data_IF_552514479092
#
_entry.id   IF_552514479092
#
_cell.length_a   1.000
_cell.length_b   1.000
_cell.length_c   1.000
_cell.angle_alpha   90.00
_cell.angle_beta   90.00
_cell.angle_gamma   90.00
#
_symmetry.space_group_name_H-M   'P 1'
#
loop_
_entity.id
_entity.type
_entity.pdbx_description
1 polymer ?
#
# COMPACT_ATOMS: atom_id res chain seq x y z
N UNK A 1 -13.69 -36.00 31.30
CA UNK A 1 -14.33 -34.97 30.89
C UNK A 1 -13.51 -34.09 30.91
N UNK A 2 -12.39 -33.34 31.63
CA UNK A 2 -11.76 -32.13 31.54
C UNK A 2 -10.88 -32.26 30.12
N UNK A 3 -10.14 -33.39 30.11
CA UNK A 3 -8.82 -33.80 29.36
C UNK A 3 -9.12 -33.44 27.67
N UNK A 4 -10.71 -33.91 27.06
CA UNK A 4 -11.32 -33.75 25.88
C UNK A 4 -11.54 -32.89 25.72
N UNK A 5 -12.18 -32.09 26.44
CA UNK A 5 -12.20 -30.27 25.73
C UNK A 5 -11.44 -29.84 25.73
N UNK A 6 -9.83 -30.15 26.85
CA UNK A 6 -8.57 -29.11 26.66
C UNK A 6 -8.27 -29.51 25.14
N UNK A 7 -8.45 -31.28 24.90
CA UNK A 7 -8.28 -31.21 23.36
C UNK A 7 -8.37 -30.74 22.56
N UNK A 8 -9.91 -30.68 22.53
CA UNK A 8 -10.69 -29.89 21.69
C UNK A 8 -10.27 -28.82 21.29
N UNK A 9 -10.01 -27.59 22.29
CA UNK A 9 -9.38 -26.52 22.41
C UNK A 9 -8.31 -25.97 21.59
N UNK A 10 -7.10 -27.32 21.99
CA UNK A 10 -5.89 -26.70 21.41
C UNK A 10 -6.03 -27.63 20.01
N UNK A 11 -6.79 -28.22 19.50
CA UNK A 11 -6.97 -28.76 17.87
C UNK A 11 -7.47 -27.46 17.36
N UNK A 12 -8.69 -26.39 18.08
CA UNK A 12 -9.10 -25.33 16.95
C UNK A 12 -8.24 -24.81 16.79
N UNK A 13 -7.26 -23.73 18.08
CA UNK A 13 -6.06 -23.03 17.99
C UNK A 13 -5.25 -23.51 17.08
N UNK A 14 -4.69 -24.51 16.94
CA UNK A 14 -4.12 -25.11 16.22
C UNK A 14 -4.25 -25.14 14.46
N UNK A 15 -5.82 -25.71 14.12
CA UNK A 15 -6.48 -25.05 12.98
C UNK A 15 -6.62 -23.92 12.83
N UNK A 16 -6.60 -23.15 13.76
CA UNK A 16 -6.94 -21.58 13.29
C UNK A 16 -5.54 -20.92 12.58
N UNK A 17 -4.32 -21.11 13.45
CA UNK A 17 -2.91 -20.88 13.07
C UNK A 17 -2.62 -21.71 11.49
N UNK A 18 -3.39 -22.52 11.72
CA UNK A 18 -3.28 -23.05 9.91
C UNK A 18 -4.09 -22.69 9.10
N UNK A 19 -5.26 -22.15 8.73
CA UNK A 19 -5.65 -21.14 8.31
C UNK A 19 -5.25 -19.75 7.83
N UNK A 20 -4.63 -19.28 8.84
CA UNK A 20 -3.82 -17.76 9.01
C UNK A 20 -3.08 -18.47 8.23
N UNK A 21 -1.95 -19.33 8.60
CA UNK A 21 -0.87 -19.80 7.54
C UNK A 21 -1.16 -19.54 5.90
N UNK A 22 -2.52 -20.82 5.98
CA UNK A 22 -2.54 -20.71 4.47
C UNK A 22 -2.97 -19.60 3.44
N UNK A 23 -3.72 -18.54 4.56
CA UNK A 23 -4.20 -17.27 3.88
C UNK A 23 -2.84 -16.55 3.46
N UNK A 24 -1.64 -16.51 4.43
CA UNK A 24 -0.83 -15.85 4.20
C UNK A 24 0.19 -16.70 2.98
N UNK A 25 0.35 -17.57 2.92
CA UNK A 25 0.70 -18.19 1.89
C UNK A 25 0.13 -17.57 0.11
N UNK A 26 -1.01 -18.19 0.14
CA UNK A 26 -2.12 -17.26 -0.79
C UNK A 26 -1.89 -16.07 -0.75
N UNK A 27 -1.91 -15.19 -0.35
CA UNK A 27 -1.31 -13.81 -0.58
C UNK A 27 0.28 -13.74 -0.82
N UNK A 28 0.89 -14.20 -0.55
CA UNK A 28 1.99 -14.55 -1.21
C UNK A 28 2.44 -14.97 -2.48
N UNK A 29 1.61 -16.12 -2.79
CA UNK A 29 1.50 -16.46 -4.15
C UNK A 29 1.20 -15.49 -5.39
N UNK A 30 -0.02 -14.90 -5.07
CA UNK A 30 -0.72 -13.61 -5.78
C UNK A 30 0.37 -12.80 -6.06
N UNK A 31 1.06 -12.34 -5.11
CA UNK A 31 1.97 -11.39 -5.15
C UNK A 31 3.46 -11.65 -6.23
N UNK A 32 3.51 -13.32 -5.80
CA UNK A 32 5.13 -13.61 -6.73
C UNK A 32 4.51 -13.54 -8.16
N UNK A 33 3.41 -14.18 -8.36
CA UNK A 33 2.85 -14.43 -9.42
C UNK A 33 2.70 -12.85 -10.57
N UNK A 34 2.18 -12.10 -10.06
CA UNK A 34 1.91 -10.56 -9.75
C UNK A 34 3.46 -10.10 -11.03
N UNK A 35 4.28 -10.06 -9.65
CA UNK A 35 5.92 -9.95 -10.39
C UNK A 35 6.71 -10.76 -11.23
N UNK A 36 6.02 -12.25 -11.79
CA UNK A 36 6.18 -12.58 -12.55
C UNK A 36 5.95 -12.71 -14.28
N UNK A 37 4.34 -12.01 -13.49
CA UNK A 37 3.73 -11.38 -15.26
C UNK A 37 4.69 -10.31 -15.55
N UNK A 38 4.90 -9.24 -14.42
CA UNK A 38 5.69 -7.95 -14.71
C UNK A 38 7.04 -8.18 -15.15
N UNK A 39 7.78 -9.07 -14.91
CA UNK A 39 8.81 -9.41 -15.22
C UNK A 39 8.94 -10.11 -16.69
N UNK A 40 7.82 -10.48 -17.31
CA UNK A 40 8.07 -10.85 -18.98
C UNK A 40 7.14 -10.35 -19.94
N UNK A 41 7.16 -9.38 -18.87
CA UNK A 41 6.28 -7.92 -20.38
C UNK A 41 7.68 -7.55 -20.87
N UNK A 42 7.76 -7.16 -22.82
CA UNK A 42 8.37 -6.52 -23.18
C UNK A 42 8.35 -5.07 -22.62
N UNK A 43 9.00 -4.07 -22.62
CA UNK A 43 9.23 -3.00 -21.95
C UNK A 43 8.93 -2.04 -23.37
N UNK A 44 7.55 -1.58 -23.05
CA UNK A 44 7.58 -0.32 -24.30
C UNK A 44 6.30 -0.61 -25.55
N UNK A 45 5.83 -2.34 -25.34
CA UNK A 45 4.23 -1.90 -25.99
C UNK A 45 3.26 -0.88 -25.28
N UNK A 46 2.26 -0.85 -26.48
CA UNK A 46 1.76 -0.16 -25.85
C UNK A 46 0.47 -0.88 -24.81
N UNK A 47 0.14 -1.97 -24.87
CA UNK A 47 -0.47 -3.03 -23.63
C UNK A 47 0.85 -3.02 -22.28
N UNK A 48 1.23 -2.05 -21.92
CA UNK A 48 2.24 -1.40 -20.87
C UNK A 48 1.32 -2.30 -19.76
N UNK A 49 1.62 -3.60 -18.97
CA UNK A 49 0.82 -4.22 -17.87
C UNK A 49 0.35 -2.82 -16.91
N UNK A 50 -0.89 -3.26 -17.02
CA UNK A 50 -1.86 -2.02 -16.30
C UNK A 50 -1.50 -2.41 -14.59
N UNK A 51 -0.93 -1.53 -14.04
CA UNK A 51 -0.51 -1.53 -13.12
C UNK A 51 -1.64 -1.96 -12.54
N UNK A 52 -1.62 -3.16 -11.00
CA UNK A 52 -2.80 -3.67 -11.04
C UNK A 52 -2.84 -2.51 -9.92
N UNK A 53 -4.34 -1.96 -9.89
CA UNK A 53 -4.74 -1.06 -9.53
C UNK A 53 -4.69 -1.20 -7.63
N UNK A 54 -4.66 -2.55 -7.30
CA UNK A 54 -4.24 -3.02 -5.94
C UNK A 54 -3.15 -2.69 -5.40
N UNK A 55 -1.63 -3.02 -6.19
CA UNK A 55 -0.40 -2.59 -5.80
C UNK A 55 -0.16 -1.18 -5.80
N UNK A 56 -0.85 -0.27 -6.54
CA UNK A 56 -0.70 0.99 -6.72
C UNK A 56 -0.29 1.55 -5.26
N UNK A 57 -1.06 1.59 -4.09
CA UNK A 57 -1.22 2.16 -2.71
C UNK A 57 0.37 1.61 -2.20
N UNK A 58 0.64 0.24 -2.42
CA UNK A 58 2.39 0.00 -1.78
C UNK A 58 3.28 0.98 -2.56
N UNK A 59 3.44 0.70 -4.01
CA UNK A 59 4.19 1.41 -4.49
C UNK A 59 4.65 3.15 -4.19
N UNK A 60 3.20 3.82 -4.16
CA UNK A 60 3.22 5.11 -3.69
C UNK A 60 4.01 5.22 -2.28
N UNK A 61 3.84 4.51 -1.66
CA UNK A 61 4.22 4.02 -0.12
C UNK A 61 6.16 3.89 -0.53
N UNK A 62 6.28 3.28 -0.85
CA UNK A 62 7.63 2.94 -1.34
C UNK A 62 8.48 4.18 -2.34
N UNK A 63 7.77 4.71 -3.13
CA UNK A 63 8.29 6.09 -3.66
C UNK A 63 7.99 6.97 -2.69
N UNK A 64 7.17 7.32 -1.56
CA UNK A 64 7.22 8.53 -1.03
C UNK A 64 8.67 8.16 0.31
N UNK A 65 8.79 6.80 0.81
CA UNK A 65 9.78 6.90 1.18
C UNK A 65 11.35 6.66 0.60
N UNK A 66 11.54 6.79 -0.49
CA UNK A 66 13.00 6.94 -1.40
C UNK A 66 12.90 8.33 -1.07
N UNK A 67 12.05 8.98 -2.05
CA UNK A 67 12.38 10.40 -1.95
C UNK A 67 11.92 11.05 -0.80
N UNK A 68 11.55 10.32 0.39
CA UNK A 68 12.19 11.15 2.13
C UNK A 68 13.80 10.50 2.34
N UNK A 69 14.45 9.80 1.67
CA UNK A 69 15.71 8.99 1.86
C UNK A 69 16.15 9.80 1.24
N UNK A 70 15.55 10.51 -0.05
CA UNK A 70 16.56 10.96 -0.98
C UNK A 70 16.48 12.32 -0.81
N UNK A 71 16.01 13.16 0.45
CA UNK A 71 15.84 14.55 0.66
C UNK A 71 14.75 15.13 -0.55
N UNK A 72 14.16 14.70 -1.49
CA UNK A 72 13.41 15.56 -2.54
C UNK A 72 12.91 16.25 -1.62
N UNK A 73 12.31 17.64 -1.88
CA UNK A 73 11.51 18.59 -1.50
C UNK A 73 10.29 17.79 -1.63
N UNK A 74 9.32 18.53 -0.26
CA UNK A 74 7.99 17.65 -0.38
C UNK A 74 7.28 18.19 -1.14
N UNK A 75 6.98 19.44 -1.90
CA UNK A 75 6.34 20.19 -2.37
C UNK A 75 6.47 19.06 -4.18
N UNK A 76 7.70 18.92 -4.51
CA UNK A 76 7.87 18.07 -5.64
C UNK A 76 7.73 16.81 -5.47
N UNK A 77 7.81 16.27 -4.44
CA UNK A 77 7.37 14.75 -3.60
C UNK A 77 5.91 14.83 -4.02
N UNK A 78 5.35 15.38 -3.65
CA UNK A 78 3.73 15.59 -3.92
C UNK A 78 3.43 15.71 -4.86
N UNK A 79 3.79 16.65 -5.94
CA UNK A 79 3.99 16.74 -7.29
C UNK A 79 4.18 15.03 -7.95
N UNK A 80 5.24 14.33 -7.98
CA UNK A 80 5.47 13.33 -8.63
C UNK A 80 4.24 11.85 -7.68
N UNK A 81 3.41 12.28 -6.82
CA UNK A 81 2.90 11.28 -6.11
C UNK A 81 1.38 11.57 -6.70
N UNK A 82 1.37 12.50 -7.47
CA UNK A 82 -0.14 13.22 -7.47
C UNK A 82 -0.24 12.60 -9.39
N UNK A 83 1.46 12.82 -9.89
CA UNK A 83 1.16 12.11 -11.24
C UNK A 83 1.89 10.87 -11.41
N UNK A 84 2.17 9.96 -10.49
CA UNK A 84 1.94 8.59 -10.45
C UNK A 84 0.49 8.18 -10.30
N UNK A 85 0.05 8.51 -8.80
CA UNK A 85 -1.12 8.20 -8.40
C UNK A 85 -2.15 8.00 -9.90
N UNK A 86 -2.11 9.03 -10.83
CA UNK A 86 -3.03 9.36 -11.82
C UNK A 86 -4.50 9.73 -11.87
N UNK A 87 -4.67 10.66 -10.73
CA UNK A 87 -6.25 11.08 -10.65
C UNK A 87 -6.47 10.25 -9.84
N UNK A 88 -6.04 8.95 -9.12
CA UNK A 88 -6.83 8.10 -7.90
C UNK A 88 -6.92 8.81 -6.51
N UNK A 89 -7.58 9.63 -5.75
CA UNK A 89 -7.54 10.24 -4.51
C UNK A 89 -7.73 8.84 -3.85
N UNK A 90 -8.41 7.81 -3.94
CA UNK A 90 -8.04 6.49 -3.24
C UNK A 90 -6.61 5.72 -3.05
N UNK A 91 -6.00 5.52 -4.00
CA UNK A 91 -4.55 5.06 -3.78
C UNK A 91 -4.06 5.77 -2.86
N UNK A 92 -3.56 7.22 -2.82
CA UNK A 92 -2.89 8.13 -2.74
C UNK A 92 -3.36 7.86 -0.81
N UNK A 93 -4.68 7.79 -0.70
CA UNK A 93 -5.64 7.85 0.83
C UNK A 93 -5.00 6.61 1.57
N UNK A 94 -5.20 5.05 0.87
CA UNK A 94 -4.52 3.95 1.08
C UNK A 94 -3.32 3.80 1.04
N UNK A 95 -2.47 4.69 0.23
CA UNK A 95 -1.00 4.44 0.97
C UNK A 95 -0.47 5.66 2.05
N UNK A 96 -1.14 6.58 2.38
CA UNK A 96 -1.39 7.05 3.63
C UNK A 96 -2.25 6.41 4.63
N UNK A 97 -2.82 5.38 4.80
CA UNK A 97 -2.96 4.61 5.97
C UNK A 97 -2.09 3.70 6.16
N UNK A 98 -1.38 2.60 5.08
CA UNK A 98 -0.35 1.97 5.13
C UNK A 98 0.65 2.73 5.76
N UNK A 99 1.28 3.90 5.54
CA UNK A 99 2.31 5.19 6.46
C UNK A 99 1.96 4.91 7.63
N UNK A 100 0.60 5.35 7.97
CA UNK A 100 0.77 5.65 9.24
C UNK A 100 0.24 4.13 10.32
N UNK A 101 0.25 3.05 9.77
CA UNK A 101 0.57 1.90 10.08
C UNK A 101 2.09 1.42 10.31
N UNK A 102 2.56 2.24 8.99
CA UNK A 102 4.04 1.81 9.62
C UNK A 102 4.81 2.84 10.76
N UNK A 103 4.13 3.92 10.83
CA UNK A 103 4.21 5.27 11.80
C UNK A 103 4.27 4.29 13.43
N UNK A 104 3.35 3.58 13.35
CA UNK A 104 2.63 2.97 14.95
C UNK A 104 3.55 2.27 14.94
N UNK A 105 4.21 1.28 14.12
CA UNK A 105 4.66 0.42 14.70
C UNK A 105 6.88 0.76 14.83
N UNK A 106 7.10 2.03 14.48
CA UNK A 106 7.99 2.90 14.40
C UNK A 106 7.64 4.42 15.12
N UNK A 107 7.56 4.20 16.35
CA UNK A 107 6.65 5.35 16.61
C UNK A 107 8.23 6.52 16.87
N UNK A 108 9.34 6.01 16.69
CA UNK A 108 10.37 6.93 17.43
C UNK A 108 11.09 7.30 15.86
N UNK A 109 10.85 6.80 14.89
CA UNK A 109 11.33 7.13 13.65
C UNK A 109 10.49 8.52 13.14
N UNK A 110 10.99 9.63 13.21
CA UNK A 110 11.02 11.15 12.57
C UNK A 110 10.50 10.42 11.27
N UNK A 111 11.24 9.92 10.68
CA UNK A 111 10.87 9.68 8.98
C UNK A 111 9.48 9.27 8.82
N UNK A 112 8.90 8.01 9.30
CA UNK A 112 7.56 7.63 9.81
C UNK A 112 6.50 8.80 9.30
N UNK A 113 6.79 9.87 10.44
CA UNK A 113 5.90 10.99 10.72
C UNK A 113 5.73 11.94 9.60
N UNK A 114 7.48 11.96 8.77
CA UNK A 114 7.45 12.94 7.24
C UNK A 114 6.92 11.94 6.36
N UNK A 115 6.63 11.33 6.11
CA UNK A 115 6.10 10.05 4.93
C UNK A 115 4.34 10.63 5.19
N UNK A 116 3.91 10.04 6.43
CA UNK A 116 2.91 9.94 6.99
C UNK A 116 2.51 11.46 6.70
N UNK A 117 3.12 12.98 6.77
CA UNK A 117 2.60 14.01 6.99
C UNK A 117 2.62 14.41 5.00
N UNK A 118 3.61 14.43 4.39
CA UNK A 118 3.45 14.15 3.36
C UNK A 118 2.40 13.82 2.21
N UNK A 119 2.45 11.96 2.59
CA UNK A 119 1.13 11.79 2.21
C UNK A 119 -0.17 12.32 2.31
N UNK A 120 -0.27 12.68 3.72
CA UNK A 120 -1.80 13.67 4.43
C UNK A 120 -1.75 14.82 3.45
N UNK A 121 -1.12 15.54 3.17
CA UNK A 121 -0.84 16.68 2.57
C UNK A 121 -1.18 16.23 0.79
N UNK A 122 -0.65 15.15 0.21
CA UNK A 122 -0.77 14.69 -1.02
C UNK A 122 -2.39 14.50 -1.45
N UNK A 123 -2.93 13.68 -0.37
CA UNK A 123 -4.48 13.56 -0.58
C UNK A 123 -5.44 14.49 -0.21
N UNK A 124 -5.10 15.51 0.19
CA UNK A 124 -5.76 16.71 0.88
C UNK A 124 -5.72 17.65 -0.78
N UNK A 125 -4.71 17.73 -1.33
CA UNK A 125 -4.25 17.97 -2.65
C UNK A 125 -4.79 17.39 -3.84
N UNK A 126 -5.10 16.13 -4.29
CA UNK A 126 -5.74 15.11 -5.15
C UNK A 126 -7.00 15.10 -4.91
N UNK A 127 -7.78 15.66 -3.47
CA UNK A 127 -9.27 15.49 -2.92
C UNK A 127 -9.88 16.97 -3.92
N UNK A 128 -8.80 18.14 -3.72
CA UNK A 128 -8.98 19.53 -4.17
C UNK A 128 -9.62 19.10 -6.10
N UNK A 129 -8.40 18.59 -6.40
CA UNK A 129 -8.50 18.97 -7.74
C UNK A 129 -9.55 17.63 -8.37
N UNK A 130 -9.93 16.49 -7.67
CA UNK A 130 -11.21 15.68 -8.21
C UNK A 130 -12.61 16.28 -7.74
N UNK A 131 -12.50 16.89 -6.95
CA UNK A 131 -13.97 17.43 -6.53
C UNK A 131 -13.85 19.38 -7.09
N UNK A 132 -13.14 19.79 -7.62
CA UNK A 132 -13.06 21.27 -7.95
C UNK A 132 -13.80 20.68 -10.08
N UNK A 133 -12.78 19.68 -10.28
CA UNK A 133 -13.13 19.08 -11.63
C UNK A 133 -14.75 18.60 -11.54
N UNK A 134 -15.20 18.04 -10.71
CA UNK A 134 -16.49 17.63 -10.84
C UNK A 134 -17.58 18.95 -10.46
N UNK A 135 -17.75 20.12 -9.89
CA UNK A 135 -18.33 20.69 -9.89
C UNK A 135 -18.19 21.71 -11.03
N UNK A 136 -17.15 21.81 -11.99
CA UNK A 136 -17.33 22.73 -12.96
C UNK A 136 -17.65 21.65 -14.43
N UNK A 137 -18.04 20.11 -14.48
CA UNK A 137 -18.48 19.35 -15.63
C UNK A 137 -20.06 19.48 -15.84
#
# INVERSE_FOLDING_TARGET
MAVEEEEAASLREQMGRARSRIREMREMLLAANSLDHAADAPVGAADAVPVDRSELAPYLLALALDMCATQVSAERAADELLRVADGSPMALLAARSLASALHKELPDDERARVVVDLLTTTVRRAQVEAFDTATLG
#
